data_IF_841251289592
#
_entry.id   IF_841251289592
#
_cell.length_a   1.000
_cell.length_b   1.000
_cell.length_c   1.000
_cell.angle_alpha   90.00
_cell.angle_beta   90.00
_cell.angle_gamma   90.00
#
_symmetry.space_group_name_H-M   'P 1'
#
loop_
_entity.id
_entity.type
_entity.pdbx_description
1 polymer ?
#
# COMPACT_ATOMS: atom_id res chain seq x y z
N UNK A 1 -34.16 -21.89 -40.14
CA UNK A 1 -32.61 -22.52 -39.82
C UNK A 1 -31.69 -21.30 -40.54
N UNK A 2 -32.13 -20.83 -41.38
CA UNK A 2 -31.43 -19.55 -41.90
C UNK A 2 -30.57 -18.18 -40.79
N UNK A 3 -31.65 -17.88 -40.15
CA UNK A 3 -31.12 -16.60 -38.93
C UNK A 3 -29.86 -17.47 -38.03
N UNK A 4 -30.31 -18.65 -37.69
CA UNK A 4 -28.98 -19.04 -36.57
C UNK A 4 -27.72 -19.31 -37.12
N UNK A 5 -27.86 -19.49 -38.42
CA UNK A 5 -26.11 -19.16 -39.14
C UNK A 5 -25.79 -18.07 -39.24
N UNK A 6 -26.77 -16.94 -39.90
CA UNK A 6 -26.06 -15.46 -39.86
C UNK A 6 -25.42 -14.83 -38.08
N UNK A 7 -26.50 -15.70 -37.17
CA UNK A 7 -26.32 -15.34 -36.02
C UNK A 7 -24.75 -15.55 -35.69
N UNK A 8 -24.64 -16.75 -35.65
CA UNK A 8 -23.06 -17.36 -35.50
C UNK A 8 -22.21 -16.93 -36.48
N UNK A 9 -21.99 -16.38 -37.49
CA UNK A 9 -21.19 -16.02 -38.54
C UNK A 9 -21.41 -14.02 -37.68
N UNK A 10 -22.39 -13.60 -37.49
CA UNK A 10 -22.02 -12.32 -36.73
C UNK A 10 -21.42 -12.50 -35.68
N UNK A 11 -21.51 -13.54 -35.10
CA UNK A 11 -20.74 -13.94 -33.48
C UNK A 11 -19.34 -14.16 -33.67
N UNK A 12 -18.89 -15.01 -34.44
CA UNK A 12 -17.35 -15.28 -35.02
C UNK A 12 -16.91 -14.15 -35.51
N UNK A 13 -17.28 -13.13 -36.12
CA UNK A 13 -16.47 -12.24 -36.92
C UNK A 13 -16.42 -11.03 -35.43
N UNK A 14 -17.23 -11.03 -34.70
CA UNK A 14 -17.28 -10.37 -33.47
C UNK A 14 -15.85 -10.87 -32.72
N UNK A 15 -15.81 -11.66 -32.25
CA UNK A 15 -14.96 -12.40 -31.41
C UNK A 15 -13.19 -12.51 -32.22
N UNK A 16 -13.97 -12.67 -33.65
CA UNK A 16 -12.52 -12.08 -34.31
C UNK A 16 -11.55 -10.88 -34.51
N UNK A 17 -12.65 -10.41 -34.48
CA UNK A 17 -12.14 -8.82 -34.47
C UNK A 17 -11.72 -8.31 -33.06
N UNK A 18 -12.35 -8.29 -32.00
CA UNK A 18 -12.33 -8.30 -30.70
C UNK A 18 -10.58 -8.85 -30.35
N UNK A 19 -10.07 -10.42 -30.71
CA UNK A 19 -8.95 -11.12 -30.54
C UNK A 19 -8.04 -10.32 -31.17
N UNK A 20 -8.26 -10.22 -32.77
CA UNK A 20 -7.40 -8.95 -33.54
C UNK A 20 -7.05 -8.03 -33.07
N UNK A 21 -8.02 -7.38 -31.92
CA UNK A 21 -7.99 -5.86 -31.30
C UNK A 21 -6.94 -6.45 -29.78
N UNK A 22 -7.04 -7.49 -29.19
CA UNK A 22 -6.65 -7.95 -28.42
C UNK A 22 -4.99 -8.15 -28.63
N UNK A 23 -4.68 -8.61 -29.43
CA UNK A 23 -3.83 -9.01 -29.92
C UNK A 23 -2.75 -7.59 -30.53
N UNK A 24 -3.69 -6.63 -31.32
CA UNK A 24 -2.69 -5.35 -31.60
C UNK A 24 -2.13 -5.06 -30.13
N UNK A 25 -3.12 -5.17 -29.29
CA UNK A 25 -2.82 -4.16 -27.63
C UNK A 25 -1.62 -5.12 -27.36
N UNK A 26 -1.88 -6.67 -27.14
CA UNK A 26 -0.26 -7.28 -26.85
C UNK A 26 0.75 -7.05 -27.34
N UNK A 27 0.55 -6.90 -28.63
CA UNK A 27 1.90 -6.36 -29.70
C UNK A 27 2.46 -4.85 -29.40
N UNK A 28 1.34 -3.98 -29.14
CA UNK A 28 1.97 -2.37 -28.86
C UNK A 28 2.55 -2.37 -27.42
N UNK A 29 1.83 -3.62 -26.33
CA UNK A 29 2.29 -3.61 -24.68
C UNK A 29 4.02 -4.46 -24.99
N UNK A 30 4.15 -5.43 -25.76
CA UNK A 30 5.34 -6.15 -25.85
C UNK A 30 6.68 -6.10 -26.93
N UNK A 31 6.01 -5.06 -27.82
CA UNK A 31 7.07 -4.27 -28.71
C UNK A 31 7.74 -3.25 -27.54
N UNK A 32 9.48 -3.75 -27.19
CA UNK A 32 10.05 -3.06 -26.41
C UNK A 32 11.00 -1.73 -27.34
N UNK A 33 9.99 -0.59 -27.83
CA UNK A 33 9.85 0.49 -28.51
C UNK A 33 10.82 1.58 -27.50
N UNK A 34 11.99 1.99 -27.34
CA UNK A 34 12.48 2.89 -26.35
C UNK A 34 11.21 4.81 -26.36
N UNK A 35 10.94 4.72 -26.94
CA UNK A 35 10.26 5.71 -27.11
C UNK A 35 8.63 5.84 -26.62
N UNK A 36 8.36 4.33 -26.63
CA UNK A 36 6.92 4.10 -25.43
C UNK A 36 6.94 3.66 -23.76
N UNK A 37 8.57 3.31 -23.59
CA UNK A 37 9.22 3.01 -22.52
C UNK A 37 8.63 4.27 -21.56
N UNK A 38 9.05 5.57 -21.95
CA UNK A 38 8.35 6.77 -21.36
C UNK A 38 7.22 6.97 -20.43
N UNK A 39 6.20 7.13 -21.94
CA UNK A 39 4.90 7.31 -21.50
C UNK A 39 4.12 6.30 -20.76
N UNK A 40 4.50 5.36 -20.76
CA UNK A 40 3.97 3.51 -19.93
C UNK A 40 4.59 4.25 -18.68
N UNK A 41 5.90 4.17 -18.30
CA UNK A 41 6.45 4.61 -16.98
C UNK A 41 5.82 5.49 -15.86
N UNK A 42 5.83 6.48 -16.47
CA UNK A 42 4.64 8.01 -16.20
C UNK A 42 3.63 7.57 -15.72
N UNK A 43 2.20 7.08 -16.82
CA UNK A 43 1.03 6.22 -16.27
C UNK A 43 1.40 5.52 -15.46
N UNK A 44 1.97 4.38 -15.14
CA UNK A 44 2.36 3.51 -14.53
C UNK A 44 2.32 3.84 -12.83
N UNK A 45 3.46 4.96 -12.69
CA UNK A 45 3.52 5.80 -11.72
C UNK A 45 2.46 6.09 -10.97
N UNK A 46 1.90 7.03 -11.69
CA UNK A 46 0.86 8.06 -11.69
C UNK A 46 -0.92 7.10 -11.25
N UNK A 47 -0.77 5.97 -11.89
CA UNK A 47 -1.54 4.72 -11.25
C UNK A 47 -1.29 3.92 -10.15
N UNK A 48 -0.28 3.89 -9.41
CA UNK A 48 0.57 3.29 -8.67
C UNK A 48 0.48 4.47 -7.30
N UNK A 49 0.48 5.86 -7.61
CA UNK A 49 0.58 7.01 -6.97
C UNK A 49 -1.17 6.83 -6.32
N UNK A 50 -1.71 6.50 -7.55
CA UNK A 50 -3.44 6.96 -6.69
C UNK A 50 -3.61 6.10 -6.22
N UNK A 51 -3.33 4.17 -6.71
CA UNK A 51 -3.80 3.25 -5.85
C UNK A 51 -3.05 3.57 -4.58
N UNK A 52 -1.65 4.32 -4.25
CA UNK A 52 -1.58 3.92 -3.19
C UNK A 52 -1.69 5.11 -2.33
N UNK A 53 -2.35 6.36 -2.85
CA UNK A 53 -3.31 7.34 -2.28
C UNK A 53 -4.12 6.96 -1.36
N UNK A 54 -5.18 6.23 -2.16
CA UNK A 54 -6.72 5.61 -1.97
C UNK A 54 -6.05 4.70 -1.11
N UNK A 55 -5.74 3.63 -1.30
CA UNK A 55 -5.42 2.80 -0.17
C UNK A 55 -4.63 3.33 1.36
N UNK A 56 -3.81 4.16 1.16
CA UNK A 56 -2.82 5.01 2.52
C UNK A 56 -4.15 5.41 3.66
N UNK A 57 -5.42 5.86 3.25
CA UNK A 57 -6.46 5.91 4.20
C UNK A 57 -7.01 5.08 4.79
N UNK A 58 -7.11 3.77 4.51
CA UNK A 58 -7.53 2.59 4.93
C UNK A 58 -6.16 1.86 5.68
N UNK A 59 -4.77 2.13 4.90
CA UNK A 59 -3.03 1.94 5.73
C UNK A 59 -2.93 2.35 6.93
N UNK A 60 -2.85 3.37 6.84
CA UNK A 60 -2.74 4.13 8.48
C UNK A 60 -3.45 3.61 9.74
N UNK A 61 -4.51 3.34 9.36
CA UNK A 61 -5.15 2.59 11.12
C UNK A 61 -4.69 2.35 12.15
N UNK A 62 -3.59 1.37 11.73
CA UNK A 62 -3.10 0.45 12.87
C UNK A 62 -1.99 1.72 13.09
N UNK A 63 -1.57 2.05 12.96
CA UNK A 63 -0.61 3.33 13.76
C UNK A 63 -1.11 4.16 14.19
N UNK A 64 -2.63 4.60 14.01
CA UNK A 64 -3.15 5.60 14.23
C UNK A 64 -4.43 4.90 15.65
N UNK A 65 -4.26 3.69 15.45
CA UNK A 65 -4.95 3.10 16.72
C UNK A 65 -3.87 2.92 17.83
N UNK A 66 -2.65 2.56 17.38
CA UNK A 66 -1.89 1.99 18.32
C UNK A 66 -0.94 3.36 18.64
N UNK A 67 -1.19 4.37 18.30
CA UNK A 67 -0.77 5.64 18.45
C UNK A 67 -1.84 6.27 19.63
N UNK A 68 -3.00 6.07 20.03
CA UNK A 68 -4.45 6.45 21.06
C UNK A 68 -4.20 5.45 21.68
N UNK A 69 -3.89 4.51 21.55
CA UNK A 69 -3.43 3.35 22.73
C UNK A 69 -2.55 3.81 23.74
N UNK A 70 -0.99 3.77 23.38
CA UNK A 70 0.10 4.14 23.75
C UNK A 70 -0.17 5.62 24.42
N UNK A 71 -0.86 6.31 23.90
CA UNK A 71 -1.17 8.09 24.72
C UNK A 71 -2.10 7.58 25.97
N UNK A 72 -3.42 6.49 25.89
CA UNK A 72 -4.28 6.44 26.71
C UNK A 72 -3.41 5.76 28.23
N UNK A 73 -2.56 4.70 27.63
CA UNK A 73 -1.51 4.23 28.76
C UNK A 73 -0.89 4.85 29.32
N UNK A 74 -0.32 5.22 28.39
CA UNK A 74 1.20 5.94 29.05
C UNK A 74 1.21 7.15 29.60
N UNK A 75 1.66 7.76 31.01
CA UNK A 75 2.04 9.18 31.05
C UNK A 75 3.10 9.48 29.78
N UNK A 76 3.14 9.95 28.92
CA UNK A 76 3.77 10.20 28.09
C UNK A 76 3.91 12.38 28.61
N UNK A 77 5.94 12.79 28.83
CA UNK A 77 5.89 14.29 28.42
C UNK A 77 5.39 14.34 26.90
N UNK A 78 5.06 15.97 27.11
CA UNK A 78 4.93 16.58 25.73
C UNK A 78 6.05 15.98 24.48
N UNK A 79 7.14 16.47 25.20
CA UNK A 79 7.90 15.94 23.95
C UNK A 79 8.32 14.53 23.28
N UNK A 80 8.37 13.65 24.53
CA UNK A 80 8.17 12.24 24.32
C UNK A 80 6.62 11.78 23.35
N UNK A 81 5.48 12.01 23.73
CA UNK A 81 4.28 12.22 22.64
C UNK A 81 4.39 12.75 21.53
N UNK A 82 5.09 13.85 21.74
CA UNK A 82 5.13 14.46 20.07
C UNK A 82 6.41 13.92 19.27
N UNK A 83 6.97 12.72 19.35
CA UNK A 83 8.18 12.21 18.97
C UNK A 83 7.44 10.73 18.70
N UNK A 84 6.69 10.23 19.37
CA UNK A 84 5.23 8.74 19.52
C UNK A 84 4.90 9.45 18.21
N UNK A 85 4.10 10.70 18.22
CA UNK A 85 3.24 11.06 17.19
C UNK A 85 3.55 11.46 15.89
N UNK A 86 5.02 11.69 15.61
CA UNK A 86 6.27 11.57 14.45
C UNK A 86 6.13 9.62 13.95
N UNK A 87 6.50 9.19 15.02
CA UNK A 87 7.05 7.89 14.81
C UNK A 87 5.62 7.01 14.24
N UNK A 88 4.37 7.03 14.84
CA UNK A 88 3.47 6.54 14.70
C UNK A 88 2.25 7.12 13.64
N UNK A 89 2.79 8.38 13.08
CA UNK A 89 2.34 8.76 11.54
C UNK A 89 1.25 8.13 10.72
N UNK A 90 2.28 7.04 10.39
CA UNK A 90 1.80 6.13 9.44
C UNK A 90 2.69 4.85 9.36
N UNK A 91 1.69 3.72 8.76
CA UNK A 91 2.24 2.30 9.51
C UNK A 91 3.51 1.92 8.89
N UNK A 92 3.91 2.89 8.10
CA UNK A 92 5.59 2.96 7.34
C UNK A 92 6.39 3.25 8.29
N UNK A 93 6.04 3.77 9.10
CA UNK A 93 7.09 4.97 10.26
C UNK A 93 7.16 4.15 11.50
N UNK A 94 5.85 3.59 11.80
CA UNK A 94 5.49 2.59 12.89
C UNK A 94 6.25 1.35 12.89
N UNK A 95 5.95 0.56 11.19
CA UNK A 95 6.51 -0.40 10.88
C UNK A 95 8.37 -0.16 11.18
N UNK A 96 8.61 0.92 10.89
CA UNK A 96 10.50 1.41 11.15
C UNK A 96 10.77 1.11 12.63
N UNK A 97 9.84 1.88 13.13
CA UNK A 97 9.89 2.20 15.03
C UNK A 97 9.81 1.17 15.51
N UNK A 98 9.39 -0.16 15.30
CA UNK A 98 8.88 -1.50 15.68
C UNK A 98 10.56 -2.45 15.10
N UNK A 99 10.93 -2.01 13.94
CA UNK A 99 12.08 -2.80 13.05
C UNK A 99 13.58 -2.32 14.73
N UNK A 100 13.28 -0.88 14.52
CA UNK A 100 14.19 -0.70 15.29
C UNK A 100 14.36 -1.01 16.90
N UNK A 101 13.50 -0.22 17.32
CA UNK A 101 13.36 -0.34 19.01
C UNK A 101 12.73 -1.48 19.44
N UNK A 102 12.27 -1.96 18.86
CA UNK A 102 11.23 -3.71 19.26
C UNK A 102 12.09 -4.47 19.12
N UNK A 103 12.26 -5.23 17.72
CA UNK A 103 12.99 -5.95 17.29
C UNK A 103 14.84 -5.72 17.29
N UNK A 104 15.55 -4.66 16.85
CA UNK A 104 16.37 -4.32 16.93
C UNK A 104 17.12 -3.99 18.23
N UNK A 105 16.44 -3.75 19.24
CA UNK A 105 16.67 -3.12 20.26
C UNK A 105 17.90 -2.07 20.61
N UNK A 106 17.42 -1.35 19.07
CA UNK A 106 18.74 -0.49 19.49
C UNK A 106 18.39 1.13 20.45
N UNK A 107 19.25 1.33 21.15
CA UNK A 107 18.77 2.77 22.03
C UNK A 107 17.71 3.94 21.60
N UNK A 108 16.66 3.59 21.89
CA UNK A 108 15.64 5.14 22.01
C UNK A 108 16.20 6.08 22.83
N UNK A 109 16.41 7.22 22.41
CA UNK A 109 16.35 8.58 23.40
C UNK A 109 15.04 9.22 24.20
N UNK A 110 14.17 9.04 23.69
CA UNK A 110 12.66 9.31 24.05
C UNK A 110 11.82 8.04 24.95
N UNK A 111 12.50 6.78 24.99
CA UNK A 111 11.56 5.54 25.32
C UNK A 111 12.26 4.84 25.51
N UNK A 112 12.74 3.65 27.20
CA UNK A 112 13.46 3.15 27.18
C UNK A 112 12.67 2.01 28.39
N UNK A 113 13.21 1.49 29.02
CA UNK A 113 12.35 0.32 30.13
C UNK A 113 11.15 -0.18 30.12
N UNK A 114 10.38 0.06 30.76
CA UNK A 114 8.89 -0.16 30.95
C UNK A 114 8.15 0.53 29.83
N UNK A 115 8.48 1.93 29.36
CA UNK A 115 7.52 2.52 28.53
C UNK A 115 7.82 1.75 26.93
N UNK A 116 8.99 1.60 26.36
CA UNK A 116 9.38 1.25 25.59
C UNK A 116 8.88 -0.40 25.07
N UNK A 117 9.00 -1.19 26.53
CA UNK A 117 8.18 -2.65 25.82
C UNK A 117 6.95 -2.32 26.04
N UNK A 118 5.97 -1.30 26.67
CA UNK A 118 4.70 -1.35 26.59
C UNK A 118 4.28 -0.85 25.31
N UNK A 119 4.66 0.07 24.93
CA UNK A 119 4.84 0.69 23.27
C UNK A 119 4.79 -0.68 22.08
N UNK A 120 6.20 -1.13 22.85
CA UNK A 120 6.36 -2.12 21.31
C UNK A 120 4.97 -3.58 21.30
N UNK A 121 4.57 -3.64 23.08
CA UNK A 121 3.65 -4.48 23.02
C UNK A 121 2.04 -4.09 22.54
N UNK A 122 2.05 -2.65 22.66
CA UNK A 122 0.66 -2.52 21.94
C UNK A 122 0.82 -2.23 20.15
N UNK A 123 1.74 -1.72 19.67
CA UNK A 123 2.43 -1.89 17.92
C UNK A 123 2.18 -3.79 17.71
N UNK A 124 2.37 -4.50 18.90
CA UNK A 124 2.37 -5.94 18.35
C UNK A 124 0.91 -6.35 18.33
N UNK A 125 0.48 -6.14 19.28
CA UNK A 125 -1.47 -6.23 19.64
C UNK A 125 -2.28 -5.71 18.30
N UNK A 126 -1.86 -4.78 17.61
CA UNK A 126 -2.19 -4.13 16.77
C UNK A 126 -1.70 -4.51 15.41
N UNK A 127 -1.00 -5.18 15.01
CA UNK A 127 -0.37 -5.17 13.66
C UNK A 127 -1.29 -6.99 13.31
N UNK A 128 -1.67 -7.06 14.54
CA UNK A 128 -2.10 -8.38 14.56
C UNK A 128 -3.62 -8.68 14.31
N UNK A 129 -4.32 -7.87 14.13
CA UNK A 129 -5.78 -7.57 14.35
C UNK A 129 -6.36 -7.56 12.57
#
# INVERSE_FOLDING_TARGET
MHSKLVLNQKKEKFMKNYFLFVLVILILASVDHPSIAKPRQELYDKVMGVLSDSSKVKTDQEAARSLERAKEKLRLSQTAEDYLTKQLATNQKMSSFNTRYCVKKELNSYFYGDDLRQICKIIAEESKR
#
